data_IF_378473804451
#
_entry.id   IF_378473804451
#
_cell.length_a   1.000
_cell.length_b   1.000
_cell.length_c   1.000
_cell.angle_alpha   90.00
_cell.angle_beta   90.00
_cell.angle_gamma   90.00
#
_symmetry.space_group_name_H-M   'P 1'
#
loop_
_entity.id
_entity.type
_entity.pdbx_description
1 polymer ?
#
# COMPACT_ATOMS: atom_id res chain seq x y z
N UNK A 1 -13.68 9.00 12.61
CA UNK A 1 -12.85 8.43 11.75
C UNK A 1 -11.42 8.47 11.39
N UNK A 2 -11.14 10.14 11.56
CA UNK A 2 -9.75 10.76 10.88
C UNK A 2 -8.53 10.46 12.37
N UNK A 3 -9.51 10.97 13.40
CA UNK A 3 -8.17 10.76 14.86
C UNK A 3 -8.07 9.06 14.28
N UNK A 4 -9.07 7.85 14.34
CA UNK A 4 -8.88 6.96 14.63
C UNK A 4 -7.33 6.60 13.84
N UNK A 5 -7.72 6.84 12.24
CA UNK A 5 -6.56 6.83 11.41
C UNK A 5 -5.53 7.13 11.93
N UNK A 6 -5.03 8.58 12.63
CA UNK A 6 -4.03 9.16 12.89
C UNK A 6 -3.48 8.12 14.03
N UNK A 7 -4.43 7.99 15.08
CA UNK A 7 -3.98 7.05 16.03
C UNK A 7 -3.12 5.82 15.87
N UNK A 8 -4.21 5.26 15.11
CA UNK A 8 -3.42 3.75 14.24
C UNK A 8 -1.92 4.29 13.72
N UNK A 9 -1.83 5.37 12.75
CA UNK A 9 -0.50 5.63 11.74
C UNK A 9 0.36 5.82 13.04
N UNK A 10 0.05 6.36 14.01
CA UNK A 10 1.13 6.70 15.43
C UNK A 10 1.18 5.38 15.76
N UNK A 11 0.62 4.35 16.24
CA UNK A 11 0.60 3.43 17.20
C UNK A 11 1.68 2.28 16.06
N UNK A 12 1.24 2.66 14.55
CA UNK A 12 2.46 1.45 13.68
C UNK A 12 3.56 2.33 13.78
N UNK A 13 3.89 3.60 13.66
CA UNK A 13 5.26 4.35 13.63
C UNK A 13 6.18 3.52 14.79
N UNK A 14 5.09 3.62 16.31
CA UNK A 14 6.05 3.03 17.19
C UNK A 14 6.51 1.61 17.02
N UNK A 15 5.01 1.14 16.97
CA UNK A 15 5.41 -0.61 16.72
C UNK A 15 7.10 -1.06 15.88
N UNK A 16 6.85 -0.06 14.71
CA UNK A 16 8.29 -0.44 13.74
C UNK A 16 9.47 -0.10 14.11
N UNK A 17 9.41 1.31 14.86
CA UNK A 17 10.75 1.86 15.85
C UNK A 17 11.16 0.85 16.97
N UNK A 18 9.67 -0.02 17.91
CA UNK A 18 10.42 -0.37 18.85
C UNK A 18 10.98 -2.28 18.28
N UNK A 19 10.25 -2.09 16.95
CA UNK A 19 10.81 -3.44 15.88
C UNK A 19 12.26 -3.65 15.78
N UNK A 20 12.20 -2.06 15.13
CA UNK A 20 14.24 -2.49 15.18
C UNK A 20 14.98 -2.30 16.18
N UNK A 21 14.74 -1.82 17.51
CA UNK A 21 15.48 -1.90 18.14
C UNK A 21 15.63 -3.18 18.60
N UNK A 22 14.48 -4.17 18.86
CA UNK A 22 14.56 -5.37 19.21
C UNK A 22 14.93 -6.28 18.22
N UNK A 23 15.66 -6.02 17.06
CA UNK A 23 16.37 -6.75 16.23
C UNK A 23 18.10 -6.44 16.72
N UNK A 24 18.23 -5.43 17.48
CA UNK A 24 19.83 -5.22 17.59
C UNK A 24 19.98 -5.99 18.71
N UNK A 25 18.98 -7.02 19.64
CA UNK A 25 19.47 -7.53 20.82
C UNK A 25 19.97 -9.01 20.19
N UNK A 26 20.67 -9.63 20.93
CA UNK A 26 21.75 -10.81 20.50
C UNK A 26 20.55 -12.28 20.28
N UNK A 27 19.75 -11.81 21.46
CA UNK A 27 18.29 -12.96 20.76
C UNK A 27 16.89 -12.07 20.01
N UNK A 28 17.18 -12.02 19.13
CA UNK A 28 15.76 -11.37 18.21
C UNK A 28 14.88 -12.45 18.61
N UNK A 29 13.83 -11.93 18.40
CA UNK A 29 12.76 -12.38 18.94
C UNK A 29 11.95 -12.62 17.32
N UNK A 30 12.64 -13.44 16.55
CA UNK A 30 11.89 -13.93 15.26
C UNK A 30 9.70 -13.55 14.78
N UNK A 31 9.08 -13.81 15.91
CA UNK A 31 7.89 -13.43 16.06
C UNK A 31 7.33 -11.81 15.49
N UNK A 32 8.65 -11.53 16.23
CA UNK A 32 8.51 -9.77 16.12
C UNK A 32 9.02 -9.62 14.27
N UNK A 33 9.58 -10.26 13.74
CA UNK A 33 10.23 -10.22 12.22
C UNK A 33 9.35 -10.67 11.52
N UNK A 34 8.70 -11.49 11.97
CA UNK A 34 7.47 -12.31 10.47
C UNK A 34 6.60 -11.47 10.79
N UNK A 35 5.95 -10.58 12.42
CA UNK A 35 4.94 -9.32 12.04
C UNK A 35 5.30 -8.38 11.60
N UNK A 36 6.81 -7.88 11.35
CA UNK A 36 6.55 -6.93 10.71
C UNK A 36 7.29 -7.53 9.04
N UNK A 37 7.32 -8.32 8.57
CA UNK A 37 6.84 -8.86 7.01
C UNK A 37 5.86 -9.05 7.09
N UNK A 38 5.32 -9.17 7.45
CA UNK A 38 3.57 -9.18 7.50
C UNK A 38 2.66 -8.27 7.27
N UNK A 39 3.17 -7.00 8.02
CA UNK A 39 2.51 -5.40 7.81
C UNK A 39 3.60 -4.64 6.70
N UNK A 40 5.02 -5.32 6.27
CA UNK A 40 4.68 -4.61 5.13
C UNK A 40 4.38 -5.09 4.03
N UNK A 41 4.32 -5.55 3.98
CA UNK A 41 4.00 -6.60 2.36
C UNK A 41 2.17 -6.05 2.30
N UNK A 42 1.18 -5.92 3.83
CA UNK A 42 0.25 -5.14 3.65
C UNK A 42 0.21 -4.19 3.28
N UNK A 43 0.90 -2.81 3.93
CA UNK A 43 1.39 -1.86 3.40
C UNK A 43 1.39 -1.18 1.97
N UNK A 44 2.37 -2.29 1.71
CA UNK A 44 2.61 -2.40 0.24
C UNK A 44 1.44 -2.95 -0.89
N UNK A 45 0.96 -3.85 -0.35
CA UNK A 45 -0.83 -4.10 -1.29
C UNK A 45 -1.89 -3.03 -1.29
N UNK A 46 -1.75 -2.59 0.35
CA UNK A 46 -2.52 -1.12 0.12
C UNK A 46 -2.01 0.11 -0.58
N UNK A 47 -0.80 0.50 -1.07
CA UNK A 47 -0.16 1.45 -1.28
C UNK A 47 -0.65 1.29 -2.80
N UNK A 48 -0.33 0.05 -3.33
CA UNK A 48 -0.64 -0.15 -4.86
C UNK A 48 -1.90 -0.48 -5.05
N UNK A 49 -2.61 -0.72 -4.24
CA UNK A 49 -4.66 -0.23 -4.57
C UNK A 49 -4.62 1.10 -4.87
N UNK A 50 -3.82 2.02 -4.33
CA UNK A 50 -4.10 3.47 -4.36
C UNK A 50 -3.48 4.34 -5.45
N UNK A 51 -2.02 3.38 -6.45
CA UNK A 51 -2.02 3.70 -6.97
C UNK A 51 -2.94 4.13 -8.45
N UNK A 52 -3.40 5.09 -8.86
CA UNK A 52 -4.45 4.98 -10.34
C UNK A 52 -3.68 4.09 -11.20
N UNK A 53 -4.43 3.29 -11.39
CA UNK A 53 -4.50 2.96 -12.82
C UNK A 53 -5.16 3.88 -14.40
N UNK A 54 -4.49 4.58 -14.36
CA UNK A 54 -4.39 5.60 -15.46
C UNK A 54 -5.20 5.24 -16.66
N UNK A 55 -5.57 4.36 -16.69
CA UNK A 55 -6.47 3.53 -17.63
C UNK A 55 -7.98 4.24 -17.57
N UNK A 56 -8.12 5.34 -17.89
CA UNK A 56 -9.28 6.01 -18.02
C UNK A 56 -10.00 4.86 -19.27
N UNK A 57 -10.93 4.05 -19.17
CA UNK A 57 -11.55 3.41 -20.47
C UNK A 57 -12.75 4.38 -20.88
N UNK A 58 -12.67 5.81 -21.30
CA UNK A 58 -13.40 6.64 -21.94
C UNK A 58 -13.04 7.45 -23.48
N UNK A 59 -11.55 7.51 -23.50
CA UNK A 59 -11.04 7.88 -24.29
C UNK A 59 -10.99 6.80 -25.91
N UNK A 60 -10.86 5.66 -25.61
CA UNK A 60 -10.99 4.31 -26.81
C UNK A 60 -12.35 4.25 -27.17
N UNK A 61 -13.58 4.56 -26.97
CA UNK A 61 -14.54 4.80 -27.84
C UNK A 61 -14.98 5.91 -28.62
N UNK A 62 -13.80 6.59 -28.66
CA UNK A 62 -14.10 8.05 -29.61
C UNK A 62 -13.09 7.79 -30.77
N UNK A 63 -11.95 7.23 -30.84
CA UNK A 63 -11.72 7.00 -31.92
C UNK A 63 -11.63 5.71 -32.94
N UNK A 64 -12.72 4.89 -32.55
CA UNK A 64 -13.26 3.65 -33.37
C UNK A 64 -14.23 4.52 -33.89
N UNK A 65 -14.83 5.78 -33.61
CA UNK A 65 -16.24 5.58 -34.47
C UNK A 65 -16.35 6.37 -35.70
N UNK A 66 -14.63 7.03 -35.81
CA UNK A 66 -14.14 8.09 -36.34
C UNK A 66 -13.86 8.02 -37.83
N UNK A 67 -13.10 6.52 -37.78
CA UNK A 67 -12.91 5.65 -38.87
C UNK A 67 -13.97 5.20 -39.52
N UNK A 68 -15.07 3.92 -38.76
CA UNK A 68 -16.67 3.59 -39.17
C UNK A 68 -17.36 4.46 -40.34
N UNK A 69 -17.26 5.52 -40.08
CA UNK A 69 -17.90 6.88 -40.96
C UNK A 69 -17.58 7.20 -42.27
N UNK A 70 -15.81 6.65 -42.40
CA UNK A 70 -15.33 7.07 -43.67
C UNK A 70 -14.97 6.26 -44.85
N UNK A 71 -15.73 4.73 -45.05
CA UNK A 71 -16.30 4.19 -45.57
C UNK A 71 -17.58 3.93 -46.46
#
# INVERSE_FOLDING_TARGET
MKTLKIILSVLTLFFMGWAVIEQTKDHPKIWVQIIGIALFFYSMMRLMQKTPSNFTPKEEDKLQKEDENVE
#
